data_IF_609650032124
#
_entry.id   IF_609650032124
#
_cell.length_a   1.000
_cell.length_b   1.000
_cell.length_c   1.000
_cell.angle_alpha   90.00
_cell.angle_beta   90.00
_cell.angle_gamma   90.00
#
_symmetry.space_group_name_H-M   'P 1'
#
loop_
_entity.id
_entity.type
_entity.pdbx_description
1 polymer ?
#
# COMPACT_ATOMS: atom_id res chain seq x y z
N UNK A 1 23.71 2.81 -27.27
CA UNK A 1 23.27 1.23 -27.96
C UNK A 1 21.91 1.60 -27.15
N UNK A 2 20.46 1.39 -28.37
CA UNK A 2 19.20 1.61 -27.90
C UNK A 2 18.78 0.77 -27.10
N UNK A 3 18.46 0.52 -25.95
CA UNK A 3 18.18 -0.85 -25.12
C UNK A 3 16.75 -1.68 -25.79
N UNK A 4 15.85 -1.02 -26.59
CA UNK A 4 15.09 -2.14 -26.97
C UNK A 4 15.16 -2.47 -28.03
N UNK A 5 16.67 -3.03 -28.84
CA UNK A 5 17.23 -3.56 -29.61
C UNK A 5 17.88 -5.08 -29.24
N UNK A 6 18.36 -5.22 -27.67
CA UNK A 6 18.71 -6.28 -27.20
C UNK A 6 17.76 -7.41 -26.61
N UNK A 7 16.83 -7.42 -26.97
CA UNK A 7 15.73 -8.45 -26.38
C UNK A 7 15.24 -9.14 -27.62
N UNK A 8 15.14 -8.80 -28.72
CA UNK A 8 15.44 -9.30 -30.30
C UNK A 8 15.89 -9.87 -30.68
N UNK A 9 16.87 -11.09 -30.38
CA UNK A 9 17.51 -11.83 -30.95
C UNK A 9 17.28 -13.48 -31.29
N UNK A 10 16.69 -14.16 -32.29
CA UNK A 10 16.03 -15.01 -32.61
C UNK A 10 16.62 -16.35 -32.40
N UNK A 11 16.32 -16.59 -30.91
CA UNK A 11 17.05 -18.30 -30.76
C UNK A 11 16.47 -18.74 -29.54
N UNK A 12 15.28 -18.38 -29.19
CA UNK A 12 14.49 -18.95 -28.01
C UNK A 12 13.04 -18.67 -28.30
N UNK A 13 12.18 -19.87 -28.81
CA UNK A 13 10.90 -19.64 -28.83
C UNK A 13 9.66 -19.68 -27.55
N UNK A 14 9.24 -18.99 -27.34
CA UNK A 14 8.10 -19.19 -25.92
C UNK A 14 6.97 -18.91 -26.96
N UNK A 15 5.62 -20.00 -26.90
CA UNK A 15 4.63 -19.71 -27.85
C UNK A 15 3.60 -18.26 -26.85
N UNK A 16 3.49 -17.20 -27.96
CA UNK A 16 2.74 -16.39 -27.38
C UNK A 16 0.95 -17.00 -27.53
N UNK A 17 0.38 -17.26 -26.97
CA UNK A 17 -0.84 -17.77 -27.10
C UNK A 17 -2.01 -16.65 -26.56
N UNK A 18 -2.99 -16.13 -27.92
CA UNK A 18 -3.87 -15.13 -28.46
C UNK A 18 -5.14 -16.22 -27.57
N UNK A 19 -5.67 -16.07 -26.90
CA UNK A 19 -6.60 -16.56 -26.32
C UNK A 19 -7.85 -15.30 -26.43
N UNK A 20 -8.92 -15.11 -27.17
CA UNK A 20 -9.82 -14.26 -27.65
C UNK A 20 -10.99 -14.94 -26.38
N UNK A 21 -11.71 -13.60 -26.24
CA UNK A 21 -13.04 -13.93 -25.79
C UNK A 21 -14.13 -12.72 -26.63
N UNK A 22 -14.64 -12.97 -27.50
CA UNK A 22 -15.49 -12.25 -28.08
C UNK A 22 -16.44 -11.32 -27.16
N UNK A 23 -16.70 -10.34 -27.68
CA UNK A 23 -18.20 -9.44 -27.37
C UNK A 23 -18.60 -9.12 -28.50
N UNK A 24 -20.09 -9.23 -29.59
CA UNK A 24 -20.09 -8.50 -30.69
C UNK A 24 -21.43 -7.79 -30.43
N UNK A 25 -21.08 -6.61 -31.15
CA UNK A 25 -22.04 -5.41 -31.96
C UNK A 25 -21.53 -5.33 -33.11
N UNK A 26 -22.37 -5.78 -33.77
CA UNK A 26 -22.36 -5.87 -35.62
C UNK A 26 -22.95 -4.12 -35.65
N UNK A 27 -22.20 -3.78 -36.79
CA UNK A 27 -22.87 -2.71 -38.00
C UNK A 27 -22.39 -1.08 -37.38
N UNK A 28 -21.91 -0.08 -38.69
CA UNK A 28 -21.41 -0.73 -39.85
C UNK A 28 -21.16 0.88 -40.75
N UNK A 29 -20.33 1.15 -41.24
CA UNK A 29 -20.51 2.24 -42.11
C UNK A 29 -19.01 2.76 -41.79
N UNK A 30 -18.08 2.29 -43.18
CA UNK A 30 -17.08 2.61 -44.26
C UNK A 30 -16.64 4.08 -44.46
N UNK A 31 -15.67 4.83 -44.12
CA UNK A 31 -14.45 5.32 -45.50
C UNK A 31 -13.42 5.97 -45.13
N UNK A 32 -12.50 5.69 -45.67
CA UNK A 32 -11.39 5.54 -46.47
C UNK A 32 -10.38 6.95 -46.46
N UNK A 33 -9.69 7.23 -45.93
CA UNK A 33 -8.39 7.92 -46.82
C UNK A 33 -7.53 9.21 -45.88
N UNK A 34 -6.15 8.62 -45.90
CA UNK A 34 -5.08 9.74 -45.76
C UNK A 34 -4.88 9.89 -47.25
N UNK A 35 -3.75 10.92 -46.92
CA UNK A 35 -3.12 12.03 -46.25
C UNK A 35 -2.34 12.83 -46.19
N UNK A 36 -1.24 13.65 -45.81
CA UNK A 36 -0.05 14.82 -46.48
C UNK A 36 -0.41 16.01 -46.26
N UNK A 37 0.25 16.72 -45.27
CA UNK A 37 1.45 17.82 -45.55
C UNK A 37 1.63 18.60 -44.46
N UNK A 38 2.62 18.41 -43.74
CA UNK A 38 3.10 19.95 -43.07
C UNK A 38 4.04 20.77 -43.90
N UNK A 39 4.12 22.08 -43.67
CA UNK A 39 5.06 22.51 -43.22
C UNK A 39 4.80 24.00 -42.59
N UNK A 40 6.12 23.68 -41.02
CA UNK A 40 6.75 24.96 -40.89
C UNK A 40 5.87 26.21 -41.13
N UNK A 41 6.24 27.38 -39.94
CA UNK A 41 7.07 28.12 -39.64
C UNK A 41 6.65 29.00 -38.70
N UNK A 42 7.29 28.54 -38.04
CA UNK A 42 7.98 29.90 -36.88
C UNK A 42 7.38 31.42 -36.36
N UNK A 43 6.95 31.68 -35.05
CA UNK A 43 6.48 33.13 -33.81
C UNK A 43 6.96 34.74 -34.42
N UNK A 44 6.83 35.50 -34.13
CA UNK A 44 6.96 35.63 -32.30
C UNK A 44 5.71 36.80 -32.43
N UNK A 45 5.50 36.89 -31.07
CA UNK A 45 5.23 38.38 -29.95
C UNK A 45 4.24 38.79 -29.82
N UNK A 46 3.87 39.32 -28.37
CA UNK A 46 3.94 40.49 -27.68
C UNK A 46 2.91 41.38 -28.29
N UNK A 47 1.41 41.86 -27.64
CA UNK A 47 1.30 42.63 -25.79
C UNK A 47 0.20 43.20 -26.19
N UNK A 48 -0.51 43.31 -24.94
CA UNK A 48 -1.05 44.18 -24.02
C UNK A 48 -2.37 44.67 -24.45
N UNK A 49 -3.14 44.93 -23.52
CA UNK A 49 -4.17 45.59 -22.99
C UNK A 49 -5.88 46.30 -22.95
N UNK A 50 -7.12 45.66 -22.75
CA UNK A 50 -7.47 46.48 -21.76
C UNK A 50 -8.58 47.43 -22.42
N UNK A 51 -9.76 47.04 -21.97
CA UNK A 51 -10.60 47.70 -21.43
C UNK A 51 -11.68 47.93 -22.79
N UNK A 52 -13.01 48.11 -22.53
CA UNK A 52 -14.01 48.65 -21.77
C UNK A 52 -15.45 48.34 -21.73
N UNK A 53 -16.65 47.95 -21.22
CA UNK A 53 -17.96 48.56 -21.54
C UNK A 53 -18.83 48.07 -22.55
N UNK A 54 -20.60 47.90 -22.50
CA UNK A 54 -21.07 48.21 -21.19
C UNK A 54 -22.27 46.99 -21.09
N UNK A 55 -23.07 46.12 -20.22
CA UNK A 55 -24.42 45.92 -19.85
C UNK A 55 -25.17 45.62 -20.98
N UNK A 56 -26.01 43.87 -20.33
CA UNK A 56 -27.22 44.23 -20.02
C UNK A 56 -27.51 43.41 -18.91
N UNK A 57 -28.60 43.60 -18.17
CA UNK A 57 -29.10 43.23 -16.53
C UNK A 57 -30.23 42.48 -16.99
N UNK A 58 -29.93 41.15 -16.03
CA UNK A 58 -31.42 40.92 -15.47
C UNK A 58 -31.00 40.06 -13.91
N UNK A 59 -31.85 40.14 -13.48
CA UNK A 59 -31.92 39.98 -11.76
C UNK A 59 -32.42 39.11 -11.28
N UNK A 60 -31.07 37.90 -10.20
CA UNK A 60 -31.91 37.36 -9.27
C UNK A 60 -31.10 37.32 -7.70
N UNK A 61 -31.53 37.70 -6.94
CA UNK A 61 -31.35 37.74 -5.30
C UNK A 61 -30.18 37.15 -4.86
N UNK A 62 -29.42 37.81 -3.84
CA UNK A 62 -29.26 37.42 -2.84
C UNK A 62 -28.78 36.47 -2.17
N UNK A 63 -27.36 35.96 -2.18
CA UNK A 63 -26.77 34.92 -1.30
C UNK A 63 -25.92 36.30 -0.38
N UNK A 64 -26.16 35.63 1.06
CA UNK A 64 -25.39 36.99 1.75
C UNK A 64 -23.72 36.09 1.84
N UNK A 65 -23.33 37.19 1.75
CA UNK A 65 -21.41 36.88 2.02
C UNK A 65 -21.09 36.38 3.52
N UNK A 66 -20.67 35.23 2.94
CA UNK A 66 -19.77 34.30 4.29
C UNK A 66 -18.22 35.10 3.57
N UNK A 67 -17.83 36.03 4.52
CA UNK A 67 -16.85 37.09 4.21
C UNK A 67 -15.55 35.81 4.25
N UNK A 68 -15.20 35.41 3.51
CA UNK A 68 -14.04 34.85 3.20
C UNK A 68 -12.78 35.28 4.10
N UNK A 69 -12.74 35.67 5.60
CA UNK A 69 -11.51 35.71 6.00
C UNK A 69 -10.22 35.12 6.28
N UNK A 70 -9.63 35.02 4.84
CA UNK A 70 -8.10 34.75 4.85
C UNK A 70 -7.15 34.33 6.26
N UNK A 71 -7.88 33.88 7.37
CA UNK A 71 -6.76 33.60 8.31
C UNK A 71 -6.05 32.80 7.72
N UNK A 72 -4.48 32.59 7.67
CA UNK A 72 -4.09 31.20 7.71
C UNK A 72 -4.22 30.81 8.64
N UNK A 73 -5.33 29.67 8.39
CA UNK A 73 -5.64 27.93 9.19
C UNK A 73 -4.47 27.61 8.87
N UNK A 74 -3.65 26.64 10.04
CA UNK A 74 -2.66 25.79 9.84
C UNK A 74 -3.28 24.60 9.06
N UNK A 75 -2.53 24.18 8.31
CA UNK A 75 -3.00 22.94 7.66
C UNK A 75 -3.18 21.80 8.23
N UNK A 76 -4.11 21.27 8.41
CA UNK A 76 -4.21 19.91 8.92
C UNK A 76 -3.83 18.60 8.17
N UNK A 77 -3.91 17.78 9.00
CA UNK A 77 -2.78 16.39 8.70
C UNK A 77 -3.59 16.13 7.80
N UNK A 78 -4.86 15.58 7.97
CA UNK A 78 -5.82 15.12 6.73
C UNK A 78 -6.72 16.50 6.92
N UNK A 79 -7.13 16.93 5.84
CA UNK A 79 -8.48 17.73 6.29
C UNK A 79 -9.69 17.17 6.08
N UNK A 80 -9.95 16.53 5.50
CA UNK A 80 -11.27 15.78 5.71
C UNK A 80 -11.03 13.86 6.18
N UNK A 81 -11.22 13.90 7.54
CA UNK A 81 -11.06 12.13 8.20
C UNK A 81 -12.37 11.26 7.61
N UNK A 82 -12.78 10.82 6.45
CA UNK A 82 -13.39 10.12 6.00
C UNK A 82 -13.70 8.78 6.99
N UNK A 83 -12.82 8.69 7.62
CA UNK A 83 -12.93 7.23 8.50
C UNK A 83 -13.52 7.80 9.81
N UNK A 84 -12.88 8.50 10.69
CA UNK A 84 -13.17 9.34 11.44
C UNK A 84 -14.82 9.96 11.14
N UNK A 85 -15.36 9.97 10.16
CA UNK A 85 -17.04 10.65 10.19
C UNK A 85 -17.83 10.01 9.98
N UNK A 86 -17.37 8.32 9.30
CA UNK A 86 -18.33 7.21 8.92
C UNK A 86 -18.52 6.43 10.56
N UNK A 87 -17.22 6.34 11.25
CA UNK A 87 -17.35 6.09 12.60
C UNK A 87 -18.77 6.60 13.34
N UNK A 88 -18.18 8.03 13.40
CA UNK A 88 -19.18 9.18 14.09
C UNK A 88 -20.61 8.97 13.61
N UNK A 89 -20.82 8.94 12.01
CA UNK A 89 -22.26 8.86 11.92
C UNK A 89 -22.93 8.12 12.23
N UNK A 90 -22.44 6.94 12.29
CA UNK A 90 -23.06 5.73 12.58
C UNK A 90 -22.82 5.34 14.68
N UNK A 91 -22.23 6.20 14.73
CA UNK A 91 -22.26 5.87 17.04
C UNK A 91 -21.26 4.79 17.18
N UNK A 92 -20.24 4.98 15.97
CA UNK A 92 -19.95 3.22 15.83
C UNK A 92 -18.26 3.58 16.74
N UNK A 93 -17.43 2.72 17.68
CA UNK A 93 -16.79 2.84 18.15
C UNK A 93 -15.74 1.07 17.48
N UNK A 94 -14.57 1.01 16.80
CA UNK A 94 -14.25 -0.28 16.76
C UNK A 94 -13.59 -1.35 17.34
N UNK A 95 -12.95 -1.14 18.96
CA UNK A 95 -13.27 -1.83 19.93
C UNK A 95 -13.45 -1.06 21.12
N UNK A 96 -14.74 -0.70 21.27
CA UNK A 96 -15.60 0.06 22.46
C UNK A 96 -14.72 -0.47 24.19
N UNK A 97 -14.30 0.72 24.82
CA UNK A 97 -14.22 0.26 26.29
C UNK A 97 -12.61 -0.15 26.02
N UNK A 98 -11.82 -0.13 24.78
CA UNK A 98 -10.29 -1.15 24.73
C UNK A 98 -9.34 -0.12 24.76
N UNK A 99 -9.03 0.56 25.87
CA UNK A 99 -8.53 1.81 25.77
C UNK A 99 -6.29 1.36 26.24
N UNK A 100 -5.61 1.94 25.38
CA UNK A 100 -4.69 2.02 25.97
C UNK A 100 -3.80 2.58 27.08
N UNK A 101 -4.28 1.78 28.09
CA UNK A 101 -3.27 1.81 29.04
C UNK A 101 -1.96 1.41 29.87
N UNK A 102 -0.71 2.43 29.53
CA UNK A 102 0.11 2.18 30.12
C UNK A 102 0.47 2.83 31.60
N UNK A 103 1.09 2.01 32.87
CA UNK A 103 1.30 2.45 34.04
C UNK A 103 0.27 3.44 34.58
N UNK A 104 -1.56 3.09 34.46
CA UNK A 104 -2.45 3.51 34.76
C UNK A 104 -2.60 4.92 33.99
N UNK A 105 -1.93 5.25 32.32
CA UNK A 105 -2.44 6.59 32.15
C UNK A 105 -2.79 5.58 30.64
N UNK A 106 -4.04 6.14 30.46
CA UNK A 106 -4.40 6.57 29.13
C UNK A 106 -3.18 6.72 27.98
N UNK A 107 -3.02 6.57 27.48
CA UNK A 107 -1.67 6.58 26.31
C UNK A 107 -2.13 7.61 25.48
N UNK A 108 -3.35 7.36 24.66
CA UNK A 108 -3.87 8.59 23.86
C UNK A 108 -4.77 9.54 24.39
N UNK A 109 -5.27 9.45 25.78
CA UNK A 109 -5.50 10.78 26.47
C UNK A 109 -4.44 11.79 26.86
N UNK A 110 -3.22 11.09 26.88
CA UNK A 110 -2.04 12.13 27.35
C UNK A 110 -1.43 12.63 26.59
N UNK A 111 -1.10 11.78 25.27
CA UNK A 111 -0.75 12.08 24.05
C UNK A 111 -1.73 13.42 23.24
N UNK A 112 -3.21 13.42 23.29
CA UNK A 112 -4.16 14.83 23.27
C UNK A 112 -3.43 15.93 24.14
N UNK A 113 -3.59 15.74 25.47
CA UNK A 113 -3.14 16.80 25.90
C UNK A 113 -1.72 17.28 26.35
N UNK A 114 -0.81 16.58 25.62
CA UNK A 114 0.51 17.07 25.50
C UNK A 114 0.38 17.83 23.91
N UNK A 115 -0.71 17.30 23.08
CA UNK A 115 -0.47 18.18 21.73
C UNK A 115 -1.52 19.56 22.00
N UNK A 116 -2.18 19.58 22.85
CA UNK A 116 -3.75 20.57 22.97
C UNK A 116 -2.32 21.78 23.64
N UNK A 117 -1.44 21.80 24.79
CA UNK A 117 -1.20 22.36 25.33
C UNK A 117 0.57 22.85 24.10
N UNK A 118 1.02 22.12 23.22
CA UNK A 118 1.62 22.65 22.21
C UNK A 118 1.09 23.32 21.24
N UNK A 119 2.18 24.00 20.67
CA UNK A 119 1.86 25.18 19.50
C UNK A 119 1.15 24.34 18.14
N UNK A 120 0.17 25.27 17.78
CA UNK A 120 -1.42 24.44 17.29
C UNK A 120 -1.03 24.24 15.54
N UNK A 121 -0.13 24.71 15.03
CA UNK A 121 0.44 24.44 14.07
C UNK A 121 1.36 23.30 13.74
N UNK A 122 1.89 22.59 14.87
CA UNK A 122 2.94 21.07 14.81
C UNK A 122 1.65 19.99 15.15
N UNK A 123 0.47 20.26 15.43
CA UNK A 123 -0.53 19.77 16.41
C UNK A 123 -1.08 18.80 14.82
N UNK A 124 -1.39 19.99 13.84
CA UNK A 124 -1.89 19.20 13.28
C UNK A 124 -1.62 19.11 11.62
N UNK A 125 0.13 18.31 11.92
CA UNK A 125 0.57 17.68 10.72
C UNK A 125 0.76 16.20 11.35
N UNK A 126 0.47 15.84 12.76
CA UNK A 126 0.56 14.54 13.15
C UNK A 126 -0.04 12.99 13.28
N UNK A 127 0.48 12.45 12.60
CA UNK A 127 -0.50 11.20 12.77
C UNK A 127 -1.31 10.74 13.74
N UNK A 128 -0.73 11.04 15.23
CA UNK A 128 -1.59 11.14 16.04
C UNK A 128 -3.47 11.92 16.43
N UNK A 129 -3.06 13.03 15.47
CA UNK A 129 -4.34 13.69 14.98
C UNK A 129 -5.75 13.21 14.52
N UNK A 130 -5.41 11.96 13.98
CA UNK A 130 -6.27 11.38 13.19
C UNK A 130 -6.07 9.56 13.94
N UNK A 131 -5.85 9.83 14.74
CA UNK A 131 -6.23 8.48 15.54
C UNK A 131 -4.89 6.95 15.39
N UNK A 132 -3.66 7.56 14.77
CA UNK A 132 -2.83 6.61 14.28
C UNK A 132 -1.31 6.96 15.16
N UNK A 133 -0.91 5.78 16.14
CA UNK A 133 0.70 5.68 16.49
C UNK A 133 1.68 4.98 15.40
N UNK A 134 2.02 5.26 14.88
CA UNK A 134 3.64 4.76 14.11
C UNK A 134 4.47 5.33 14.95
N UNK A 135 4.62 3.64 15.14
CA UNK A 135 5.97 3.22 16.67
C UNK A 135 7.72 3.82 15.95
N UNK A 136 7.55 3.94 14.89
CA UNK A 136 9.09 4.47 14.53
C UNK A 136 8.77 6.05 13.59
N UNK A 137 7.17 6.33 13.71
CA UNK A 137 7.41 8.19 13.25
C UNK A 137 8.03 8.75 14.49
N UNK A 138 9.26 9.64 15.12
CA UNK A 138 9.11 10.69 15.94
C UNK A 138 8.60 11.52 16.10
N UNK A 139 8.39 12.29 14.69
CA UNK A 139 7.09 13.39 15.62
C UNK A 139 5.92 12.71 16.07
N UNK A 140 5.37 11.27 16.03
CA UNK A 140 4.09 10.58 16.59
C UNK A 140 4.69 10.66 18.08
N UNK A 141 6.30 9.85 17.94
CA UNK A 141 6.50 9.55 19.35
C UNK A 141 6.45 10.84 20.33
N UNK A 142 7.58 11.66 19.58
CA UNK A 142 7.00 13.33 21.14
C UNK A 142 6.06 13.38 21.93
N UNK A 143 4.54 13.07 21.51
CA UNK A 143 3.81 13.37 22.34
C UNK A 143 3.39 12.30 23.48
N UNK A 144 3.94 10.79 23.00
CA UNK A 144 3.89 9.48 23.74
C UNK A 144 4.73 9.77 25.09
N UNK A 145 3.96 8.87 26.16
CA UNK A 145 4.86 8.61 27.35
C UNK A 145 6.21 8.29 27.25
N UNK A 146 7.07 8.98 28.14
CA UNK A 146 8.62 8.81 27.98
C UNK A 146 8.15 6.89 28.72
N UNK A 147 7.95 6.55 29.62
CA UNK A 147 8.16 4.92 30.11
C UNK A 147 7.33 4.05 28.95
N UNK A 148 6.66 4.76 28.25
CA UNK A 148 5.55 4.07 26.92
C UNK A 148 6.66 3.49 25.83
N UNK A 149 7.64 5.16 25.49
CA UNK A 149 8.38 4.87 24.35
C UNK A 149 10.22 3.80 24.85
N UNK A 150 10.05 3.92 25.96
CA UNK A 150 11.48 3.01 26.28
C UNK A 150 10.71 1.39 26.37
N UNK A 151 9.29 1.13 26.78
CA UNK A 151 9.08 -0.03 26.78
C UNK A 151 8.71 -0.59 25.45
N UNK A 152 8.53 0.10 24.26
CA UNK A 152 8.78 -0.18 23.07
C UNK A 152 9.59 -0.16 22.62
N UNK A 153 10.29 0.77 22.24
CA UNK A 153 11.97 0.33 22.37
C UNK A 153 12.86 -0.49 21.88
N UNK A 154 12.63 -0.82 23.96
CA UNK A 154 12.77 -2.07 24.54
C UNK A 154 12.78 -3.60 24.11
N UNK A 155 11.31 -2.80 24.04
CA UNK A 155 10.93 -4.55 23.05
C UNK A 155 10.96 -4.84 21.26
N UNK A 156 11.46 -3.55 20.68
CA UNK A 156 11.87 -3.87 19.01
C UNK A 156 13.16 -4.26 18.74
N UNK A 157 14.05 -3.81 20.25
CA UNK A 157 15.47 -4.70 19.99
C UNK A 157 15.45 -5.95 20.57
N UNK A 158 14.59 -6.28 21.42
CA UNK A 158 14.22 -7.92 21.90
C UNK A 158 13.99 -8.85 20.90
N UNK A 159 14.59 -10.06 21.56
CA UNK A 159 14.46 -11.34 20.70
C UNK A 159 13.15 -11.76 20.39
N UNK A 160 11.81 -11.46 21.26
CA UNK A 160 11.02 -11.84 21.24
C UNK A 160 10.15 -11.63 19.68
N UNK A 161 9.07 -12.70 19.70
CA UNK A 161 8.61 -12.58 18.52
C UNK A 161 7.70 -11.67 17.92
N UNK A 162 6.67 -10.80 19.08
CA UNK A 162 6.12 -9.85 19.31
C UNK A 162 6.50 -8.89 20.52
N UNK A 163 5.55 -7.56 19.60
CA UNK A 163 5.98 -6.56 20.43
C UNK A 163 4.41 -6.52 21.06
N UNK A 164 4.49 -6.15 22.29
CA UNK A 164 3.32 -6.40 23.38
C UNK A 164 2.41 -4.81 23.84
N UNK A 165 1.51 -4.89 23.79
CA UNK A 165 0.61 -3.58 24.41
C UNK A 165 0.01 -4.43 25.53
N UNK A 166 -0.43 -3.45 26.01
CA UNK A 166 -1.93 -3.52 26.98
C UNK A 166 -3.13 -4.57 26.79
N UNK A 167 -3.45 -5.58 27.63
CA UNK A 167 -4.35 -6.07 27.40
C UNK A 167 -4.41 -7.52 26.62
N UNK A 168 -2.82 -7.63 26.48
CA UNK A 168 -2.99 -9.18 25.69
C UNK A 168 -2.64 -8.64 24.32
N UNK A 169 -2.88 -7.59 23.86
CA UNK A 169 -2.72 -7.11 22.44
C UNK A 169 -1.38 -7.30 22.10
N UNK A 170 -0.71 -7.47 20.39
CA UNK A 170 0.38 -7.20 20.34
C UNK A 170 0.22 -7.35 18.67
N UNK A 171 1.37 -6.79 17.96
CA UNK A 171 2.12 -6.68 17.01
C UNK A 171 3.27 -8.33 16.38
N UNK A 172 3.09 -8.97 16.44
CA UNK A 172 4.11 -9.47 15.38
C UNK A 172 5.32 -9.42 15.02
N UNK A 173 6.33 -9.19 15.19
CA UNK A 173 7.22 -9.52 14.41
C UNK A 173 7.49 -9.87 12.78
N UNK A 174 8.47 -10.05 11.98
CA UNK A 174 8.71 -10.05 10.63
C UNK A 174 9.64 -11.71 11.67
N UNK A 175 8.73 -12.94 11.26
CA UNK A 175 9.72 -14.30 11.47
C UNK A 175 9.94 -14.50 9.89
N UNK A 176 10.92 -15.25 9.75
CA UNK A 176 11.67 -16.05 8.67
C UNK A 176 10.46 -17.63 8.42
N UNK A 177 9.42 -17.03 7.24
CA UNK A 177 8.18 -18.06 6.87
C UNK A 177 8.77 -18.07 5.01
N UNK A 178 9.52 -18.82 4.81
CA UNK A 178 9.91 -19.20 3.78
C UNK A 178 10.28 -20.92 3.67
N UNK A 179 9.91 -21.40 2.10
CA UNK A 179 10.13 -22.74 2.01
C UNK A 179 11.18 -23.16 2.33
N UNK A 180 11.30 -24.58 3.02
CA UNK A 180 12.99 -25.01 3.40
C UNK A 180 13.97 -25.23 2.11
N UNK A 181 13.32 -25.57 1.12
CA UNK A 181 14.08 -25.51 -0.09
C UNK A 181 14.79 -24.22 -1.28
N UNK A 182 13.55 -23.27 -0.16
CA UNK A 182 14.32 -22.06 -1.32
C UNK A 182 15.37 -21.60 0.03
N UNK A 183 14.80 -21.69 1.08
CA UNK A 183 16.44 -21.49 2.12
C UNK A 183 18.10 -21.84 1.77
N UNK A 184 17.70 -23.02 1.77
CA UNK A 184 18.65 -23.98 0.89
C UNK A 184 19.54 -23.83 0.00
N UNK A 185 18.52 -22.87 -0.96
CA UNK A 185 18.79 -22.74 -2.33
C UNK A 185 19.73 -21.49 -1.82
N UNK A 186 18.92 -20.39 -1.36
CA UNK A 186 19.59 -18.85 -0.37
C UNK A 186 20.51 -18.82 -0.15
N UNK A 187 20.57 -19.84 1.10
CA UNK A 187 22.07 -19.96 1.60
C UNK A 187 23.75 -20.34 1.09
N UNK A 188 23.50 -20.94 -1.00
CA UNK A 188 24.39 -20.74 -1.56
C UNK A 188 24.90 -19.85 -2.24
N UNK A 189 24.02 -18.54 -1.54
CA UNK A 189 24.32 -17.14 -2.36
C UNK A 189 24.62 -16.32 -1.25
N UNK A 190 24.80 -16.65 -0.11
CA UNK A 190 26.01 -15.73 1.17
C UNK A 190 26.80 -15.16 0.37
N UNK A 191 27.92 -15.82 -0.13
CA UNK A 191 29.32 -15.39 -0.26
C UNK A 191 29.62 -15.57 -1.53
N UNK A 192 28.90 -14.31 -2.46
CA UNK A 192 29.10 -13.65 -3.81
C UNK A 192 29.88 -12.48 -3.93
N UNK A 193 31.11 -12.49 -4.51
CA UNK A 193 32.11 -11.54 -4.17
C UNK A 193 32.31 -10.98 -5.62
N UNK A 194 32.08 -11.07 -6.57
CA UNK A 194 32.28 -10.48 -7.85
C UNK A 194 31.04 -11.08 -8.70
N UNK A 195 30.84 -10.78 -9.78
CA UNK A 195 29.97 -10.76 -11.33
C UNK A 195 30.19 -12.59 -11.59
N UNK A 196 31.63 -12.87 -11.66
CA UNK A 196 31.36 -14.27 -12.19
C UNK A 196 31.38 -15.25 -10.77
N UNK A 197 31.40 -15.03 -10.00
CA UNK A 197 31.38 -15.58 -8.90
C UNK A 197 29.31 -15.93 -8.91
N UNK A 198 29.22 -15.10 -8.96
CA UNK A 198 27.52 -14.66 -9.21
C UNK A 198 26.84 -16.42 -10.41
N UNK A 199 27.35 -15.59 -11.27
CA UNK A 199 27.17 -16.59 -12.55
C UNK A 199 27.61 -18.20 -12.05
N UNK A 200 28.50 -18.40 -12.11
CA UNK A 200 29.12 -20.07 -11.81
C UNK A 200 27.99 -20.34 -10.92
N UNK A 201 27.43 -19.86 -9.96
CA UNK A 201 26.97 -19.92 -8.80
C UNK A 201 25.46 -20.68 -9.21
N UNK A 202 24.75 -19.74 -10.22
CA UNK A 202 23.42 -19.45 -10.80
C UNK A 202 23.61 -20.88 -12.01
N UNK A 203 24.58 -21.16 -12.59
CA UNK A 203 24.70 -22.38 -13.32
C UNK A 203 24.84 -23.36 -13.16
N UNK A 204 25.85 -23.31 -11.32
CA UNK A 204 25.78 -25.15 -10.50
C UNK A 204 24.66 -24.86 -9.95
N UNK A 205 23.57 -24.21 -9.69
CA UNK A 205 22.64 -24.34 -9.14
C UNK A 205 21.47 -24.46 -9.42
N UNK A 206 21.10 -24.74 -10.88
CA UNK A 206 20.32 -24.87 -11.88
C UNK A 206 19.07 -25.31 -11.52
N UNK A 207 17.58 -24.99 -10.99
CA UNK A 207 16.89 -26.03 -10.79
C UNK A 207 15.89 -26.43 -11.61
N UNK A 208 15.46 -27.86 -11.55
CA UNK A 208 14.40 -28.14 -12.37
C UNK A 208 13.19 -27.25 -12.23
N UNK A 209 12.83 -26.60 -13.27
CA UNK A 209 11.30 -25.88 -13.15
C UNK A 209 9.94 -26.79 -13.09
N UNK A 210 10.28 -28.44 -13.71
CA UNK A 210 8.76 -29.36 -13.34
C UNK A 210 8.55 -29.70 -12.16
N UNK A 211 9.90 -29.46 -11.48
CA UNK A 211 9.76 -30.53 -10.26
C UNK A 211 9.99 -29.22 -9.25
N UNK A 212 10.33 -27.85 -9.33
CA UNK A 212 10.48 -27.32 -8.26
C UNK A 212 9.45 -25.87 -7.91
N UNK A 213 8.91 -25.52 -6.75
CA UNK A 213 8.33 -24.83 -6.14
C UNK A 213 8.02 -23.34 -7.18
N UNK A 214 6.93 -23.11 -7.07
CA UNK A 214 6.60 -21.44 -7.52
C UNK A 214 7.70 -20.63 -6.59
N UNK A 215 8.07 -20.76 -5.67
CA UNK A 215 8.61 -19.91 -4.40
C UNK A 215 10.25 -19.93 -5.31
N UNK A 216 10.49 -21.01 -5.82
CA UNK A 216 11.97 -21.27 -5.80
C UNK A 216 12.35 -20.89 -7.68
N UNK A 217 11.21 -21.50 -8.57
CA UNK A 217 11.34 -20.89 -9.78
C UNK A 217 11.31 -18.99 -9.72
N UNK A 218 10.71 -18.46 -9.20
CA UNK A 218 10.93 -17.22 -8.96
C UNK A 218 11.91 -16.57 -8.22
N UNK A 219 12.74 -17.37 -7.33
CA UNK A 219 14.01 -16.60 -6.48
C UNK A 219 15.07 -17.02 -8.03
N UNK A 220 15.04 -17.99 -8.42
CA UNK A 220 15.72 -18.43 -9.53
C UNK A 220 16.07 -17.18 -11.14
N UNK A 221 14.55 -17.23 -11.09
CA UNK A 221 14.58 -15.83 -12.27
C UNK A 221 14.91 -15.07 -11.82
N UNK A 222 14.54 -14.31 -10.31
CA UNK A 222 14.94 -13.10 -9.92
C UNK A 222 16.39 -12.42 -10.02
N UNK A 223 17.38 -14.03 -9.60
CA UNK A 223 18.86 -13.62 -9.41
C UNK A 223 19.48 -14.05 -10.62
N UNK A 224 18.74 -14.38 -11.47
CA UNK A 224 19.34 -14.11 -13.00
C UNK A 224 18.99 -12.77 -13.59
N UNK A 225 18.27 -12.06 -13.57
CA UNK A 225 17.55 -10.91 -13.57
C UNK A 225 18.55 -9.83 -13.15
N UNK A 226 18.61 -10.19 -11.95
CA UNK A 226 19.57 -9.08 -11.15
C UNK A 226 20.85 -9.31 -11.54
N UNK A 227 21.29 -10.72 -11.96
CA UNK A 227 22.72 -10.80 -12.92
C UNK A 227 22.85 -10.57 -14.18
N UNK A 228 21.31 -9.48 -14.88
CA UNK A 228 21.65 -9.08 -16.28
C UNK A 228 21.67 -7.64 -15.70
N UNK A 229 21.04 -7.34 -14.92
CA UNK A 229 20.97 -5.92 -14.23
C UNK A 229 22.96 -5.66 -14.09
N UNK A 230 23.37 -6.36 -13.54
CA UNK A 230 24.88 -5.81 -12.79
C UNK A 230 25.53 -6.25 -14.18
N UNK A 231 25.94 -6.93 -15.54
CA UNK A 231 26.22 -7.31 -16.05
C UNK A 231 26.30 -6.04 -17.06
N UNK A 232 24.92 -5.04 -17.00
CA UNK A 232 24.79 -4.07 -18.22
C UNK A 232 25.04 -2.62 -16.96
N UNK A 233 25.22 -2.81 -16.05
CA UNK A 233 25.68 -1.19 -15.06
C UNK A 233 24.61 -0.70 -15.18
N UNK A 234 23.36 -1.18 -15.15
CA UNK A 234 21.88 -0.86 -14.87
C UNK A 234 21.84 -0.46 -13.09
N UNK A 235 22.51 -1.20 -12.46
CA UNK A 235 21.97 -0.51 -10.61
C UNK A 235 22.88 0.46 -10.45
N UNK A 236 23.93 0.91 -11.12
CA UNK A 236 24.94 2.27 -10.93
C UNK A 236 24.30 3.31 -11.91
N UNK A 237 23.76 3.30 -12.65
CA UNK A 237 23.40 4.28 -13.41
C UNK A 237 22.29 5.42 -12.43
N UNK A 238 21.77 6.23 -13.10
CA UNK A 238 20.55 6.86 -12.65
C UNK A 238 19.17 6.36 -13.28
N UNK A 239 18.27 5.88 -12.57
CA UNK A 239 17.32 5.36 -12.89
C UNK A 239 15.69 6.27 -12.70
N UNK A 240 15.09 6.69 -13.34
CA UNK A 240 13.97 7.23 -13.66
C UNK A 240 12.70 6.44 -12.70
N UNK A 241 11.69 6.81 -11.94
CA UNK A 241 10.84 6.20 -11.35
C UNK A 241 10.23 5.04 -11.98
N UNK A 242 9.91 4.98 -13.62
CA UNK A 242 9.12 4.11 -14.27
C UNK A 242 10.47 2.96 -13.91
N UNK A 243 12.21 3.14 -14.14
CA UNK A 243 12.62 1.93 -14.39
C UNK A 243 12.94 1.61 -13.01
N UNK A 244 12.84 2.08 -12.12
CA UNK A 244 13.12 1.56 -10.75
C UNK A 244 11.79 0.48 -10.61
N UNK A 245 10.83 1.22 -10.93
CA UNK A 245 8.95 0.04 -11.03
C UNK A 245 9.63 -1.24 -11.88
N UNK A 246 9.83 -0.97 -13.44
CA UNK A 246 10.01 -1.95 -14.24
C UNK A 246 11.00 -2.96 -13.71
N UNK A 247 11.86 -2.63 -13.38
CA UNK A 247 13.39 -3.25 -13.27
C UNK A 247 13.69 -3.47 -12.31
N UNK A 248 13.24 -3.42 -10.99
CA UNK A 248 13.43 -3.54 -9.15
C UNK A 248 12.45 -4.33 -8.83
N UNK A 249 10.96 -3.16 -8.73
CA UNK A 249 10.05 -3.26 -7.41
C UNK A 249 9.17 -4.24 -8.24
N UNK A 250 8.78 -4.49 -9.51
CA UNK A 250 8.09 -5.19 -10.10
C UNK A 250 8.94 -6.37 -10.37
N UNK A 251 9.69 -6.66 -10.51
CA UNK A 251 9.95 -8.09 -10.16
C UNK A 251 10.63 -8.55 -9.06
N UNK A 252 10.69 -7.41 -8.26
CA UNK A 252 10.86 -7.74 -6.42
C UNK A 252 9.86 -8.23 -5.93
N UNK A 253 8.35 -7.68 -6.23
CA UNK A 253 7.21 -7.90 -5.66
C UNK A 253 5.84 -8.74 -6.55
N UNK A 254 6.21 -9.16 -7.75
CA UNK A 254 5.68 -10.01 -8.66
C UNK A 254 5.33 -11.06 -8.12
N UNK A 255 5.98 -12.17 -6.92
CA UNK A 255 5.82 -13.63 -6.75
C UNK A 255 4.66 -13.15 -5.48
N UNK A 256 5.05 -12.24 -4.59
CA UNK A 256 4.44 -11.80 -3.80
C UNK A 256 3.00 -11.26 -3.51
N UNK A 257 2.77 -11.08 -4.65
CA UNK A 257 1.23 -10.25 -5.49
C UNK A 257 0.48 -11.85 -6.04
N UNK A 258 0.54 -13.49 -5.69
CA UNK A 258 0.10 -14.18 -6.54
C UNK A 258 -0.13 -14.56 -7.61
N UNK A 259 0.50 -13.46 -8.56
CA UNK A 259 -0.31 -13.66 -9.92
C UNK A 259 0.26 -12.01 -11.12
N UNK A 260 0.82 -12.74 -12.03
CA UNK A 260 1.12 -11.75 -13.35
C UNK A 260 -0.24 -10.60 -13.47
N UNK A 261 -1.56 -10.85 -13.19
CA UNK A 261 -2.78 -10.23 -13.33
C UNK A 261 -2.83 -9.32 -12.20
N UNK A 262 -2.31 -9.46 -11.49
CA UNK A 262 -2.82 -8.76 -10.08
C UNK A 262 -1.75 -7.74 -9.36
N UNK A 263 -0.87 -7.90 -9.50
CA UNK A 263 0.00 -6.70 -9.48
C UNK A 263 -0.47 -5.01 -10.79
N UNK A 264 -0.33 -4.58 -10.87
CA UNK A 264 -0.44 -3.11 -11.63
C UNK A 264 -0.30 -2.02 -10.50
N UNK A 265 1.24 -2.12 -10.93
CA UNK A 265 1.85 -0.47 -10.24
C UNK A 265 1.85 0.43 -11.03
N UNK A 266 0.84 1.61 -10.92
CA UNK A 266 0.60 2.70 -11.86
C UNK A 266 0.57 4.05 -10.91
N UNK A 267 1.38 4.61 -11.38
CA UNK A 267 1.33 6.34 -10.91
C UNK A 267 0.09 7.04 -10.93
N UNK A 268 -0.55 7.57 -10.04
CA UNK A 268 -1.80 8.20 -10.12
C UNK A 268 -2.79 7.89 -9.14
N UNK A 269 -3.85 9.42 -8.66
CA UNK A 269 -4.63 9.18 -7.48
C UNK A 269 -5.01 7.87 -7.38
N UNK A 270 -5.38 7.79 -5.59
CA UNK A 270 -6.03 6.21 -5.06
C UNK A 270 -7.75 6.67 -5.40
N UNK A 271 -7.58 5.81 -6.24
CA UNK A 271 -9.51 4.97 -6.83
C UNK A 271 -9.15 3.83 -5.94
N UNK A 272 -8.89 3.58 -4.25
CA UNK A 272 -8.96 2.77 -3.65
C UNK A 272 -10.64 2.66 -3.74
N UNK A 273 -11.18 1.50 -3.72
CA UNK A 273 -12.59 0.56 -3.18
C UNK A 273 -13.12 1.14 -1.95
N UNK A 274 -12.33 0.86 -1.14
CA UNK A 274 -12.40 1.20 0.56
C UNK A 274 -12.84 2.27 0.25
N UNK A 275 -11.74 3.39 0.24
CA UNK A 275 -12.38 4.88 0.11
C UNK A 275 -14.02 5.26 -0.46
N UNK A 276 -13.87 4.58 -1.93
CA UNK A 276 -15.26 4.83 -2.54
C UNK A 276 -16.63 4.37 -1.55
N UNK A 277 -15.74 2.86 -0.87
CA UNK A 277 -17.26 2.35 -0.02
C UNK A 277 -17.86 3.03 1.12
N UNK A 278 -16.54 3.57 1.78
CA UNK A 278 -17.02 4.66 2.82
C UNK A 278 -17.65 5.35 2.06
N UNK A 279 -17.15 6.49 1.13
CA UNK A 279 -18.05 7.48 0.63
C UNK A 279 -19.72 6.89 0.09
N UNK A 280 -20.29 5.97 -0.53
CA UNK A 280 -21.06 5.13 -0.09
C UNK A 280 -22.04 4.76 1.38
N UNK A 281 -20.95 4.04 2.00
CA UNK A 281 -21.40 4.46 3.38
C UNK A 281 -21.89 5.55 3.56
N UNK A 282 -21.68 6.86 3.59
CA UNK A 282 -21.95 8.73 4.10
C UNK A 282 -22.94 8.78 3.39
N UNK A 283 -23.36 8.45 1.78
CA UNK A 283 -23.77 8.85 0.82
C UNK A 283 -23.65 10.30 0.38
N UNK A 284 -22.08 10.70 0.55
CA UNK A 284 -21.67 11.30 0.23
C UNK A 284 -20.81 11.48 -1.52
N UNK A 285 -21.29 12.52 -2.25
CA UNK A 285 -20.70 12.83 -3.79
C UNK A 285 -19.41 13.80 -3.24
N UNK A 286 -18.54 13.54 -2.50
CA UNK A 286 -17.71 14.83 -2.45
C UNK A 286 -16.17 14.35 -3.71
N UNK A 287 -15.79 15.23 -4.31
CA UNK A 287 -14.61 15.41 -5.18
C UNK A 287 -13.46 14.66 -4.52
N UNK A 288 -12.73 14.22 -4.44
CA UNK A 288 -11.24 13.83 -4.24
C UNK A 288 -11.17 13.26 -3.34
N UNK A 289 -9.95 12.10 -3.10
CA UNK A 289 -9.55 11.20 -2.27
C UNK A 289 -8.22 11.53 -1.75
N UNK A 290 -7.43 10.90 -0.79
CA UNK A 290 -5.71 10.94 -0.28
C UNK A 290 -5.06 10.19 -1.75
N UNK A 291 -4.68 11.59 -2.62
CA UNK A 291 -3.41 11.05 -3.64
C UNK A 291 -2.51 10.12 -3.73
N UNK A 292 -1.96 9.05 -3.55
CA UNK A 292 -0.69 8.36 -3.32
C UNK A 292 -0.22 8.23 -4.53
N UNK A 293 1.09 8.63 -5.09
CA UNK A 293 1.86 8.51 -5.85
C UNK A 293 1.91 7.15 -7.03
N UNK A 294 1.42 5.99 -5.95
CA UNK A 294 1.42 4.51 -6.53
C UNK A 294 0.30 3.79 -6.04
N UNK A 295 -0.11 2.58 -7.15
CA UNK A 295 -1.30 1.87 -7.34
C UNK A 295 -0.67 0.53 -6.36
N UNK A 296 -0.77 0.22 -5.32
CA UNK A 296 -0.98 -1.17 -4.96
C UNK A 296 -2.45 -1.58 -4.82
N UNK A 297 -2.60 -2.95 -5.67
CA UNK A 297 -4.35 -3.84 -5.86
C UNK A 297 -3.85 -4.72 -5.60
N UNK A 298 -3.85 -6.24 -4.76
CA UNK A 298 -4.02 -7.09 -4.38
C UNK A 298 -5.72 -7.77 -5.19
N UNK A 299 -5.69 -7.59 -6.25
CA UNK A 299 -6.39 -8.31 -7.11
C UNK A 299 -6.96 -9.87 -7.39
N UNK A 300 -6.23 -10.90 -6.57
CA UNK A 300 -6.73 -12.15 -6.52
C UNK A 300 -7.76 -11.98 -5.40
N UNK A 301 -8.12 -11.52 -4.38
CA UNK A 301 -9.16 -11.77 -3.18
C UNK A 301 -10.13 -11.20 -2.65
N UNK A 302 -10.41 -10.12 -3.87
CA UNK A 302 -11.38 -9.01 -3.64
C UNK A 302 -11.56 -7.85 -2.73
N UNK A 303 -10.15 -7.70 -2.12
CA UNK A 303 -10.21 -6.99 -0.99
C UNK A 303 -8.80 -6.00 -1.00
N UNK A 304 -8.83 -4.82 -0.38
CA UNK A 304 -8.01 -3.80 -0.46
C UNK A 304 -7.23 -4.04 0.82
N UNK A 305 -5.86 -4.74 0.87
CA UNK A 305 -5.27 -5.13 2.05
C UNK A 305 -4.13 -4.52 1.90
N UNK A 306 -3.36 -3.54 0.76
CA UNK A 306 -2.36 -3.04 0.04
C UNK A 306 -2.64 -1.45 0.17
N UNK A 307 -1.62 -0.58 0.79
CA UNK A 307 -1.52 0.76 0.54
C UNK A 307 0.02 0.57 -0.12
N UNK A 308 0.45 1.42 -1.25
CA UNK A 308 1.58 1.55 -1.65
C UNK A 308 1.69 3.04 -2.69
N UNK A 309 2.67 3.34 -1.91
CA UNK A 309 3.11 4.60 -2.53
C UNK A 309 5.01 4.97 -3.09
N UNK A 310 5.07 5.12 -4.40
CA UNK A 310 6.34 5.38 -4.91
C UNK A 310 6.80 6.96 -4.24
N UNK A 311 8.13 7.00 -3.85
CA UNK A 311 8.48 8.34 -3.45
C UNK A 311 9.07 8.73 -4.78
N UNK A 312 8.44 9.86 -5.62
CA UNK A 312 9.21 10.53 -6.15
C UNK A 312 10.75 11.41 -5.71
N UNK A 313 11.00 10.85 -7.26
CA UNK A 313 12.45 11.29 -6.85
C UNK A 313 12.85 12.81 -7.18
N UNK A 314 12.16 13.66 -6.35
CA UNK A 314 12.63 14.69 -6.09
C UNK A 314 12.02 15.42 -4.20
N UNK A 315 13.84 15.99 -3.46
CA UNK A 315 13.02 17.00 -2.88
C UNK A 315 13.19 16.17 -1.30
N UNK A 316 14.08 16.40 -0.64
CA UNK A 316 13.73 15.86 0.88
C UNK A 316 12.40 16.73 1.71
N UNK A 317 11.51 17.17 1.06
CA UNK A 317 10.55 17.68 2.00
C UNK A 317 8.89 16.78 1.31
N UNK A 318 9.41 15.92 0.21
CA UNK A 318 8.25 15.66 -0.34
C UNK A 318 7.95 13.66 0.47
N UNK A 319 9.12 13.29 0.82
CA UNK A 319 9.15 11.95 1.63
C UNK A 319 8.26 12.32 3.17
N UNK A 320 8.03 13.13 3.76
CA UNK A 320 7.99 12.83 5.28
C UNK A 320 5.92 13.18 4.60
N UNK A 321 5.65 14.17 3.40
CA UNK A 321 4.06 13.88 3.28
C UNK A 321 3.44 13.09 2.98
N UNK A 322 4.51 12.12 2.11
CA UNK A 322 4.30 10.59 1.49
C UNK A 322 3.73 9.50 2.57
N UNK A 323 4.51 9.43 3.96
CA UNK A 323 3.92 8.48 5.17
C UNK A 323 2.98 8.39 6.00
N UNK A 324 2.61 10.21 5.83
CA UNK A 324 1.10 11.00 6.05
C UNK A 324 0.26 10.14 5.14
N UNK A 325 0.14 9.62 4.29
CA UNK A 325 -0.85 9.31 3.39
C UNK A 325 -0.83 7.89 3.61
N UNK A 326 0.15 7.11 3.92
CA UNK A 326 -0.02 5.85 3.75
C UNK A 326 -0.58 5.17 5.07
N UNK A 327 -0.14 6.23 6.66
CA UNK A 327 -1.13 6.01 7.75
C UNK A 327 -2.52 6.13 7.78
N UNK A 328 -3.13 7.36 6.50
CA UNK A 328 -4.40 7.21 6.75
C UNK A 328 -5.24 6.47 5.43
N UNK A 329 -4.36 6.14 4.62
CA UNK A 329 -4.84 5.01 3.89
C UNK A 329 -4.66 3.43 4.64
N UNK A 330 -4.50 3.18 5.38
CA UNK A 330 -4.14 2.46 6.74
C UNK A 330 -5.57 2.25 7.43
N UNK A 331 -5.61 3.72 7.90
CA UNK A 331 -6.78 3.91 8.71
C UNK A 331 -8.40 4.20 7.37
N UNK A 332 -8.33 4.22 6.27
CA UNK A 332 -9.53 4.04 5.47
C UNK A 332 -9.67 2.56 5.47
N UNK A 333 -8.94 2.02 4.77
CA UNK A 333 -8.74 0.58 4.46
C UNK A 333 -9.55 -0.57 6.00
N UNK A 334 -9.02 -0.60 6.82
CA UNK A 334 -8.95 -0.71 8.06
C UNK A 334 -10.59 -0.73 8.40
N UNK A 335 -10.92 0.32 8.38
CA UNK A 335 -12.52 1.04 8.68
C UNK A 335 -13.37 0.31 7.98
N UNK A 336 -12.93 0.16 6.12
CA UNK A 336 -13.71 -0.75 5.33
C UNK A 336 -13.94 -1.70 5.80
N UNK A 337 -12.89 -2.70 6.23
CA UNK A 337 -13.34 -3.56 6.93
C UNK A 337 -13.64 -4.32 7.84
N UNK A 338 -13.66 -3.17 8.40
CA UNK A 338 -14.52 -3.23 9.74
C UNK A 338 -16.39 -3.27 9.59
N UNK A 339 -16.59 -2.17 8.56
CA UNK A 339 -18.14 -2.37 8.31
C UNK A 339 -18.16 -3.41 7.10
N UNK A 340 -17.26 -3.83 6.67
CA UNK A 340 -17.80 -5.76 6.43
C UNK A 340 -17.63 -6.37 7.11
N UNK A 341 -17.16 -6.81 8.03
CA UNK A 341 -17.65 -7.83 9.25
C UNK A 341 -18.85 -7.69 9.72
N UNK A 342 -19.68 -9.07 9.32
CA UNK A 342 -20.89 -8.84 10.28
C UNK A 342 -20.80 -8.69 12.00
N UNK A 343 -21.97 -8.27 12.59
CA UNK A 343 -22.02 -7.39 13.86
C UNK A 343 -20.76 -7.84 15.37
N UNK A 344 -21.52 -9.40 15.00
CA UNK A 344 -21.04 -10.19 16.06
C UNK A 344 -19.78 -10.95 15.98
N UNK A 345 -18.71 -10.44 15.10
CA UNK A 345 -17.67 -10.86 14.44
C UNK A 345 -16.86 -9.27 14.43
N UNK A 346 -17.54 -8.17 14.76
CA UNK A 346 -16.51 -6.95 14.69
C UNK A 346 -15.39 -7.06 15.28
N UNK A 347 -15.48 -7.40 16.36
CA UNK A 347 -14.23 -7.43 17.47
C UNK A 347 -12.94 -7.89 17.14
N UNK A 348 -13.33 -9.25 15.59
CA UNK A 348 -12.17 -9.41 15.67
C UNK A 348 -11.22 -8.98 14.40
N UNK A 349 -11.79 -7.68 13.91
CA UNK A 349 -10.94 -6.60 13.66
C UNK A 349 -9.45 -6.49 13.96
N UNK A 350 -9.60 -6.80 14.96
CA UNK A 350 -8.48 -6.59 16.08
C UNK A 350 -7.21 -7.70 15.81
N UNK A 351 -7.64 -8.87 15.10
CA UNK A 351 -7.05 -9.71 14.56
C UNK A 351 -6.22 -9.33 12.96
N UNK A 352 -7.00 -8.69 12.34
CA UNK A 352 -6.60 -8.64 10.81
C UNK A 352 -5.53 -7.01 10.98
N UNK A 353 -4.26 -7.29 9.94
CA UNK A 353 -3.79 -6.62 9.38
C UNK A 353 -4.06 -6.19 8.06
N UNK A 354 -3.54 -4.80 7.56
CA UNK A 354 -2.95 -4.02 6.93
C UNK A 354 -1.88 -3.77 6.51
N UNK A 355 -1.52 -3.94 5.00
CA UNK A 355 0.25 -3.82 5.12
C UNK A 355 0.60 -2.86 4.29
N UNK A 356 1.25 -1.98 3.89
CA UNK A 356 2.20 -0.94 3.39
C UNK A 356 3.75 -0.91 3.09
N UNK A 357 3.50 -0.72 2.09
CA UNK A 357 4.54 -0.78 0.92
C UNK A 357 5.41 1.44 0.78
N UNK A 358 6.08 0.88 0.92
CA UNK A 358 6.87 2.71 0.01
C UNK A 358 8.05 1.85 -0.57
N UNK A 359 8.22 2.41 -1.41
CA UNK A 359 9.69 2.42 -2.37
C UNK A 359 10.23 3.83 -2.17
N UNK A 360 11.45 4.09 -2.13
CA UNK A 360 12.24 4.89 -2.15
C UNK A 360 13.38 4.87 -2.98
N UNK A 361 13.82 4.58 -4.16
CA UNK A 361 14.66 4.52 -4.95
C UNK A 361 15.07 3.05 -5.10
N UNK A 362 16.32 2.60 -4.14
CA UNK A 362 16.59 1.13 -4.04
C UNK A 362 16.34 0.60 -2.68
N UNK A 363 15.49 1.47 -2.33
CA UNK A 363 14.82 1.19 -0.96
C UNK A 363 13.50 0.38 -0.25
N UNK A 364 12.73 0.30 0.06
CA UNK A 364 11.86 -0.55 0.22
C UNK A 364 11.45 -0.90 1.75
N UNK A 365 10.51 -0.17 2.31
CA UNK A 365 9.95 -0.13 3.67
C UNK A 365 8.82 -0.76 3.29
N UNK A 366 8.17 -1.89 4.50
CA UNK A 366 7.14 -2.92 4.61
C UNK A 366 6.73 -2.24 6.24
N UNK A 367 5.65 -2.18 6.34
CA UNK A 367 4.74 -1.81 7.46
C UNK A 367 3.76 -2.44 7.55
N UNK A 368 2.90 -2.35 8.95
CA UNK A 368 2.05 -3.33 8.92
C UNK A 368 0.88 -1.82 9.87
N UNK A 369 -0.19 -1.89 9.98
CA UNK A 369 -1.20 -1.39 10.63
C UNK A 369 -2.40 -2.19 11.31
N UNK A 370 -2.92 -2.28 12.24
CA UNK A 370 -3.97 -2.73 12.77
C UNK A 370 -4.41 -2.12 14.14
N UNK A 371 -6.04 -2.49 13.93
CA UNK A 371 -6.41 -1.95 15.34
C UNK A 371 -6.48 -2.44 16.35
N UNK A 372 -5.86 -1.93 17.73
CA UNK A 372 -5.77 -2.90 18.92
C UNK A 372 -6.62 -2.14 19.85
N UNK A 373 -6.62 -0.73 19.86
CA UNK A 373 -7.95 0.16 20.40
C UNK A 373 -8.85 0.76 20.36
N UNK A 374 -9.63 0.97 21.04
CA UNK A 374 -11.07 1.74 20.61
C UNK A 374 -11.19 2.39 19.03
N UNK A 375 -10.80 3.37 18.57
CA UNK A 375 -10.55 3.99 17.47
C UNK A 375 -8.85 3.90 16.71
N UNK A 376 -7.88 3.37 17.69
CA UNK A 376 -6.64 3.60 17.85
C UNK A 376 -6.10 2.40 16.72
N UNK A 377 -5.53 3.08 15.56
CA UNK A 377 -4.61 2.55 14.72
C UNK A 377 -2.83 2.46 15.34
N UNK A 378 -2.38 0.64 15.22
CA UNK A 378 -1.24 1.42 15.21
C UNK A 378 -0.04 0.59 14.35
N UNK A 379 0.88 1.23 14.11
CA UNK A 379 1.25 1.18 12.86
C UNK A 379 2.90 1.51 13.21
N UNK A 380 3.40 -0.50 12.51
CA UNK A 380 4.74 -1.04 12.42
C UNK A 380 5.55 -1.18 11.40
N UNK A 381 7.00 -0.75 11.43
CA UNK A 381 7.44 -1.22 10.34
C UNK A 381 8.18 -3.05 10.73
N UNK A 382 8.34 -3.39 9.55
CA UNK A 382 8.18 -4.72 9.59
C UNK A 382 9.20 -5.07 8.91
N UNK A 383 9.81 -4.56 8.07
CA UNK A 383 11.01 -4.95 7.55
C UNK A 383 11.43 -3.66 6.62
N UNK A 384 12.67 -3.42 6.59
CA UNK A 384 13.59 -2.42 5.19
C UNK A 384 14.39 -3.19 4.26
N UNK A 385 13.87 -3.34 2.76
CA UNK A 385 14.42 -4.06 1.66
C UNK A 385 15.14 -3.35 1.26
N UNK A 386 16.84 -3.23 1.13
CA UNK A 386 17.74 -2.54 0.25
C UNK A 386 18.28 -3.08 -0.88
N UNK A 387 18.53 -2.81 -2.05
CA UNK A 387 18.83 -3.50 -3.36
C UNK A 387 20.14 -3.01 -3.32
N UNK A 388 21.23 -3.88 -3.43
CA UNK A 388 22.32 -3.81 -3.75
C UNK A 388 22.68 -3.11 -5.04
N UNK A 389 22.92 -1.87 -5.50
CA UNK A 389 23.81 -1.68 -6.62
C UNK A 389 25.04 -2.14 -7.27
N UNK A 390 25.84 -2.65 -6.67
CA UNK A 390 26.86 -3.77 -6.79
C UNK A 390 26.97 -5.25 -6.62
N UNK A 391 27.60 -6.18 -6.67
CA UNK A 391 27.61 -7.69 -6.85
C UNK A 391 28.20 -8.15 -5.48
N UNK A 392 28.98 -7.31 -4.81
CA UNK A 392 29.38 -7.10 -3.57
C UNK A 392 29.06 -7.63 -2.47
N UNK A 393 27.56 -6.68 -2.77
CA UNK A 393 26.79 -6.66 -1.84
C UNK A 393 25.27 -7.52 -1.42
N UNK A 394 25.67 -8.82 -2.48
CA UNK A 394 24.43 -9.38 -3.60
C UNK A 394 23.82 -10.21 -2.01
N UNK A 395 24.34 -10.43 -0.87
CA UNK A 395 23.81 -10.88 0.51
C UNK A 395 22.53 -10.25 0.96
N UNK A 396 22.91 -8.53 0.26
CA UNK A 396 21.51 -7.99 0.68
C UNK A 396 20.28 -8.43 0.25
N UNK A 397 20.92 -8.86 -1.09
CA UNK A 397 19.87 -8.67 -1.93
C UNK A 397 19.19 -10.54 -1.72
N UNK A 398 19.69 -11.18 -1.41
CA UNK A 398 18.72 -12.42 -0.30
C UNK A 398 18.61 -12.31 0.73
N UNK A 399 18.93 -11.07 1.59
CA UNK A 399 17.99 -10.97 2.60
C UNK A 399 16.99 -10.54 2.74
N UNK A 400 16.85 -9.32 1.61
CA UNK A 400 15.64 -8.94 0.39
C UNK A 400 14.49 -9.81 0.29
N UNK A 401 14.74 -10.86 -0.25
CA UNK A 401 14.16 -11.84 -0.80
C UNK A 401 13.82 -12.44 0.39
N UNK A 402 13.90 -13.20 1.11
CA UNK A 402 14.31 -13.90 2.57
C UNK A 402 12.82 -12.65 3.13
N UNK A 403 13.05 -11.57 3.13
CA UNK A 403 11.70 -10.73 3.72
C UNK A 403 10.64 -10.75 3.02
N UNK A 404 10.60 -10.45 1.16
CA UNK A 404 9.96 -10.66 0.63
C UNK A 404 8.71 -11.96 0.62
N UNK A 405 9.45 -13.40 0.54
CA UNK A 405 8.89 -14.13 0.98
C UNK A 405 8.12 -14.60 1.74
N UNK A 406 8.79 -13.83 3.29
CA UNK A 406 8.26 -14.55 4.74
C UNK A 406 6.45 -13.49 4.17
N UNK A 407 6.66 -12.12 3.67
CA UNK A 407 6.22 -10.91 3.94
C UNK A 407 4.66 -11.88 2.98
N UNK A 408 4.98 -12.68 1.87
CA UNK A 408 3.59 -13.24 0.99
C UNK A 408 3.50 -14.18 1.86
N UNK A 409 4.20 -14.91 2.70
CA UNK A 409 3.32 -15.97 3.73
C UNK A 409 2.64 -15.33 4.61
N UNK A 410 2.97 -14.13 5.24
CA UNK A 410 2.53 -13.05 6.15
C UNK A 410 0.86 -13.00 5.56
N UNK A 411 0.97 -12.16 4.83
CA UNK A 411 -0.05 -11.57 3.39
C UNK A 411 -1.53 -12.63 2.96
N UNK A 412 -0.66 -14.09 3.03
CA UNK A 412 -1.64 -14.96 2.40
C UNK A 412 -2.10 -15.41 3.81
N UNK A 413 -1.78 -15.64 4.95
CA UNK A 413 -2.25 -15.76 6.24
C UNK A 413 -3.48 -15.30 6.92
N UNK A 414 -3.48 -13.60 6.96
CA UNK A 414 -3.91 -12.49 7.27
C UNK A 414 -5.39 -12.64 5.90
N UNK A 415 -4.89 -13.00 4.73
CA UNK A 415 -6.04 -12.80 4.08
C UNK A 415 -7.25 -14.36 4.62
N UNK A 416 -6.27 -14.84 4.74
CA UNK A 416 -7.28 -16.31 5.07
C UNK A 416 -7.94 -16.31 6.36
N UNK A 417 -7.53 -15.48 7.24
CA UNK A 417 -8.12 -15.38 8.47
C UNK A 417 -9.49 -14.11 8.62
N UNK A 418 -9.49 -13.55 7.40
CA UNK A 418 -10.11 -12.61 6.87
C UNK A 418 -11.76 -13.36 6.38
N UNK A 419 -11.06 -14.05 5.40
CA UNK A 419 -12.50 -14.77 5.28
C UNK A 419 -12.97 -15.81 6.29
N UNK A 420 -11.91 -16.72 6.94
CA UNK A 420 -12.63 -17.40 7.54
C UNK A 420 -13.31 -16.56 8.75
N UNK A 421 -12.83 -15.43 9.07
CA UNK A 421 -13.91 -15.01 9.98
C UNK A 421 -15.64 -14.17 9.45
N UNK A 422 -15.02 -13.87 8.47
CA UNK A 422 -16.17 -12.95 7.24
C UNK A 422 -17.11 -14.73 7.38
N UNK A 423 -17.03 -15.99 7.04
CA UNK A 423 -17.26 -17.57 6.80
C UNK A 423 -17.93 -17.51 7.76
N UNK A 424 -17.56 -17.13 9.18
CA UNK A 424 -17.77 -17.40 10.43
C UNK A 424 -18.69 -16.39 10.78
N UNK A 425 -18.73 -15.34 10.52
CA UNK A 425 -20.44 -14.40 10.35
C UNK A 425 -21.34 -14.99 9.65
N UNK A 426 -20.88 -15.43 8.65
CA UNK A 426 -22.16 -16.31 8.02
C UNK A 426 -23.41 -17.01 8.10
N UNK A 427 -22.35 -18.33 8.58
CA UNK A 427 -22.79 -19.02 9.48
C UNK A 427 -23.85 -19.36 10.69
N UNK A 428 -24.20 -18.49 11.26
CA UNK A 428 -24.54 -18.32 12.22
C UNK A 428 -26.37 -17.71 11.44
N UNK A 429 -26.32 -17.15 10.40
CA UNK A 429 -27.45 -16.95 9.13
C UNK A 429 -28.03 -18.20 8.87
N UNK A 430 -27.28 -19.46 8.42
CA UNK A 430 -27.90 -20.41 7.98
C UNK A 430 -28.04 -21.53 9.39
N UNK A 431 -27.59 -21.30 10.33
CA UNK A 431 -27.97 -22.25 11.56
C UNK A 431 -29.02 -21.86 12.22
N UNK A 432 -29.11 -20.90 12.43
CA UNK A 432 -30.17 -20.19 12.73
C UNK A 432 -30.95 -19.51 12.14
N UNK A 433 -31.16 -19.90 10.62
CA UNK A 433 -32.63 -18.79 9.40
C UNK A 433 -33.53 -20.32 10.14
N UNK A 434 -34.30 -19.51 10.15
CA UNK A 434 -36.12 -19.74 10.28
C UNK A 434 -36.36 -20.51 9.04
N UNK A 435 -36.32 -22.13 8.74
CA UNK A 435 -36.67 -22.85 8.02
C UNK A 435 -37.96 -22.87 8.00
N UNK A 436 -38.19 -22.37 6.91
CA UNK A 436 -40.17 -22.08 6.59
C UNK A 436 -40.05 -23.04 4.86
N UNK A 437 -40.71 -24.43 6.14
CA UNK A 437 -41.75 -25.33 5.87
C UNK A 437 -42.13 -24.67 4.36
N UNK A 438 -41.54 -25.88 2.85
CA UNK A 438 -42.51 -25.56 1.56
C UNK A 438 -43.69 -25.29 2.41
N UNK A 439 -44.93 -24.38 1.82
CA UNK A 439 -46.38 -24.26 1.23
C UNK A 439 -46.66 -25.91 0.92
N UNK A 440 -48.17 -27.06 1.86
CA UNK A 440 -48.57 -27.83 1.27
C UNK A 440 -48.98 -27.61 0.31
N UNK A 441 -48.82 -28.00 -1.09
CA UNK A 441 -49.35 -28.16 -2.28
C UNK A 441 -50.94 -29.01 -1.48
N UNK A 442 -52.39 -28.25 -1.49
CA UNK A 442 -53.23 -28.76 -1.77
C UNK A 442 -53.81 -30.01 -2.81
N UNK A 443 -54.26 -31.05 -2.20
CA UNK A 443 -54.24 -31.78 -3.04
C UNK A 443 -56.05 -32.32 -3.32
#
# INVERSE_FOLDING_TARGET
MDLSSILNDPGNSYPIINGSDDDIISSSGNSEVQPQDSPATTLPAYESDNNKTDQCSVNMKSLSSMSFESAAKGRKYINYDLADEVLKSYQMHILPDHKLIYNNVDVMEFARSIMETTNKIQISKNPLSIGVIDIHNVECLKYLPQGFKKYIADQVQNTDDSIYFSEGKFINKFLLDCEEGVLKYLEKFDNIDNLKSLEERLDKNRINHSTSSNDLIYVENLFLHFLLLYKNDVLTQSLTETEFNAYIWTPMLRNAFLGKSDLRLKCGEVASRSYNKLKEILNVVTRGGPRLDGKGFLKSLGTEILAQEDGAISTHGKRTGDLQKLEYCSKVILTALFFALPSHVKDRIKDLEVYSLQSNEFQLKISTSKFLFEDTVVTMGLARVEIPRTVECFSKLVVGVKAILSWKARTRKNTMLFYDTLREGHRRLSDNGVHFSPIKVPV
#
